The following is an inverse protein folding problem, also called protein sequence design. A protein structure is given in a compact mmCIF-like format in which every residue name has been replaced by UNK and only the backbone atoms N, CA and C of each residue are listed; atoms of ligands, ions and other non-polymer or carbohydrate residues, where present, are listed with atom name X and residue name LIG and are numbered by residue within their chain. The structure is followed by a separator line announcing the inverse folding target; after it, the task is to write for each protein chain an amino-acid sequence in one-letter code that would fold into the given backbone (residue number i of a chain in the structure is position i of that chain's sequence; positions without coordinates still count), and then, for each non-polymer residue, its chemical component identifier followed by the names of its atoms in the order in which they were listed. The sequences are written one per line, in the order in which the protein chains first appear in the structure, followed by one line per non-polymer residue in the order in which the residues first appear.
data_IF_758938421911
#
_entry.id   IF_758938421911
#
_cell.length_a   1.000
_cell.length_b   1.000
_cell.length_c   1.000
_cell.angle_alpha   90.00
_cell.angle_beta   90.00
_cell.angle_gamma   90.00
#
_symmetry.space_group_name_H-M   'P 1'
#
loop_
_entity.id
_entity.type
_entity.pdbx_description
1 polymer ?
#
# COMPACT_ATOMS: atom_id res chain seq x y z
N UNK A 1 -2.77 -30.92 -12.52
CA UNK A 1 -1.96 -30.12 -12.19
C UNK A 1 -2.56 -28.91 -12.29
N UNK A 2 -2.43 -28.48 -11.44
CA UNK A 2 -2.87 -26.55 -11.63
C UNK A 2 -2.19 -25.96 -12.82
N UNK A 3 -2.33 -25.12 -13.14
CA UNK A 3 -1.35 -24.32 -14.06
C UNK A 3 -0.77 -23.26 -13.39
N UNK A 4 0.34 -23.38 -13.02
CA UNK A 4 1.04 -21.94 -12.53
C UNK A 4 0.97 -20.68 -13.41
N UNK A 5 0.74 -20.00 -12.39
CA UNK A 5 0.43 -18.35 -12.74
C UNK A 5 1.75 -18.23 -13.65
N UNK A 6 1.27 -17.37 -14.99
CA UNK A 6 2.63 -16.61 -15.53
C UNK A 6 3.51 -15.64 -14.48
N UNK A 7 4.59 -15.61 -14.88
CA UNK A 7 5.37 -14.89 -13.96
C UNK A 7 5.32 -15.50 -12.34
N UNK A 8 5.34 -16.84 -12.03
CA UNK A 8 5.54 -17.14 -10.97
C UNK A 8 6.51 -18.86 -11.26
N UNK A 9 6.47 -19.56 -9.79
CA UNK A 9 7.03 -20.58 -10.08
C UNK A 9 6.74 -21.62 -8.94
N UNK A 10 6.22 -23.32 -8.95
CA UNK A 10 6.54 -23.82 -8.03
C UNK A 10 7.53 -24.48 -7.45
N UNK A 11 8.23 -24.26 -6.35
CA UNK A 11 9.24 -24.97 -5.75
C UNK A 11 8.84 -26.11 -4.78
N UNK A 12 9.92 -26.99 -4.85
CA UNK A 12 9.07 -28.59 -4.12
C UNK A 12 10.43 -28.85 -3.61
N UNK A 13 10.50 -28.56 -2.25
CA UNK A 13 12.09 -29.28 -1.54
C UNK A 13 12.00 -31.05 -0.80
N UNK A 14 12.45 -31.87 -1.79
CA UNK A 14 12.89 -33.08 -1.23
C UNK A 14 14.46 -33.17 -0.06
N UNK A 15 14.04 -33.20 0.90
CA UNK A 15 15.00 -33.21 1.87
C UNK A 15 15.96 -34.90 1.64
N UNK A 16 17.18 -35.23 1.70
CA UNK A 16 17.67 -36.35 1.51
C UNK A 16 18.77 -36.49 2.77
N UNK A 17 19.09 -37.83 3.14
CA UNK A 17 20.29 -37.65 4.26
C UNK A 17 21.59 -38.01 3.54
N UNK A 18 21.95 -38.09 2.49
CA UNK A 18 22.55 -37.82 1.99
C UNK A 18 22.82 -38.00 0.39
N UNK A 19 23.56 -37.56 -0.20
CA UNK A 19 23.88 -37.16 -1.93
C UNK A 19 23.82 -35.98 -1.99
N UNK A 20 24.47 -35.27 -1.77
CA UNK A 20 24.21 -34.02 -2.15
C UNK A 20 23.05 -33.06 -2.84
N UNK A 21 23.34 -32.28 -3.55
CA UNK A 21 21.84 -31.15 -3.90
C UNK A 21 21.73 -31.88 -5.05
N UNK A 22 20.10 -31.76 -5.33
CA UNK A 22 20.48 -32.56 -7.24
C UNK A 22 18.78 -31.10 -7.59
N UNK A 23 19.38 -30.72 -8.37
CA UNK A 23 18.02 -29.44 -9.20
C UNK A 23 18.00 -29.64 -10.62
N UNK A 24 16.60 -29.52 -10.56
CA UNK A 24 15.83 -30.24 -11.72
C UNK A 24 14.38 -29.06 -12.17
N UNK A 25 15.25 -28.74 -12.72
CA UNK A 25 14.07 -27.16 -13.53
C UNK A 25 13.32 -27.70 -14.96
N UNK A 26 12.04 -27.50 -14.97
CA UNK A 26 11.44 -27.39 -16.27
C UNK A 26 10.77 -25.86 -16.32
N UNK A 27 11.33 -24.93 -17.40
CA UNK A 27 10.92 -23.44 -17.29
C UNK A 27 10.73 -23.41 -18.65
N UNK A 28 9.59 -22.54 -19.03
CA UNK A 28 9.15 -22.03 -19.84
C UNK A 28 10.09 -21.06 -20.72
N UNK A 29 10.79 -20.39 -19.95
CA UNK A 29 12.09 -19.80 -20.30
C UNK A 29 13.45 -20.16 -20.34
N UNK A 30 13.37 -21.66 -20.14
CA UNK A 30 14.99 -22.24 -19.62
C UNK A 30 15.77 -22.13 -21.21
N UNK A 31 15.32 -22.13 -22.55
CA UNK A 31 16.51 -21.83 -23.38
C UNK A 31 17.11 -20.30 -23.59
N UNK A 32 16.40 -19.49 -22.39
CA UNK A 32 17.62 -18.24 -22.12
C UNK A 32 17.76 -18.20 -21.21
N UNK A 33 17.27 -18.66 -20.04
CA UNK A 33 17.43 -18.36 -18.47
C UNK A 33 17.99 -19.96 -18.03
N UNK A 34 17.64 -20.75 -18.36
CA UNK A 34 17.86 -22.16 -17.51
C UNK A 34 18.95 -22.33 -16.62
N UNK A 35 20.53 -21.78 -17.20
CA UNK A 35 21.44 -22.14 -16.42
C UNK A 35 21.15 -20.30 -15.33
N UNK A 36 20.64 -19.33 -15.23
CA UNK A 36 20.40 -18.43 -14.70
C UNK A 36 19.57 -18.72 -13.07
N UNK A 37 18.62 -19.16 -13.66
CA UNK A 37 17.54 -20.17 -12.50
C UNK A 37 18.17 -21.06 -11.86
N UNK A 38 19.24 -22.38 -12.26
CA UNK A 38 19.57 -23.00 -11.61
C UNK A 38 20.63 -22.27 -10.83
N UNK A 39 22.01 -21.69 -10.99
CA UNK A 39 22.60 -20.94 -10.69
C UNK A 39 21.82 -19.90 -9.10
N UNK A 40 21.00 -19.32 -9.54
CA UNK A 40 20.05 -18.73 -8.11
C UNK A 40 19.45 -20.12 -7.20
N UNK A 41 19.23 -20.76 -7.48
CA UNK A 41 18.88 -22.14 -6.76
C UNK A 41 19.88 -22.49 -5.97
N UNK A 42 20.87 -22.65 -7.03
CA UNK A 42 22.31 -23.32 -5.91
C UNK A 42 22.91 -22.26 -4.66
N UNK A 43 22.91 -21.14 -5.07
CA UNK A 43 23.07 -20.06 -4.47
C UNK A 43 22.47 -20.27 -3.02
N UNK A 44 20.74 -19.89 -3.39
CA UNK A 44 19.92 -20.14 -2.60
C UNK A 44 19.83 -21.24 -1.41
N UNK A 45 19.92 -22.39 -1.98
CA UNK A 45 20.58 -23.83 -1.23
C UNK A 45 21.34 -23.69 -0.44
N UNK A 46 22.52 -23.04 -1.07
CA UNK A 46 24.25 -22.50 0.05
C UNK A 46 23.73 -21.76 0.76
N UNK A 47 22.90 -20.64 0.42
CA UNK A 47 22.48 -19.72 1.97
C UNK A 47 21.65 -19.86 3.06
N UNK A 48 20.94 -20.74 2.69
CA UNK A 48 19.57 -21.63 3.43
C UNK A 48 20.49 -22.73 3.91
N UNK A 49 21.79 -23.54 3.73
CA UNK A 49 22.60 -24.14 4.26
C UNK A 49 21.39 -25.59 4.08
N UNK A 50 20.87 -25.90 2.63
CA UNK A 50 20.86 -27.18 2.32
C UNK A 50 21.41 -27.75 1.33
N UNK A 51 22.45 -28.90 1.73
CA UNK A 51 23.53 -29.28 1.09
C UNK A 51 22.61 -31.08 0.14
N UNK A 52 21.85 -31.42 1.16
CA UNK A 52 21.34 -32.69 0.88
C UNK A 52 19.20 -33.05 0.18
N UNK A 53 19.16 -32.71 -1.00
CA UNK A 53 18.18 -32.07 -1.17
C UNK A 53 17.87 -32.64 -2.67
N UNK A 54 16.55 -32.76 -2.85
CA UNK A 54 16.08 -32.55 -4.42
C UNK A 54 15.42 -31.71 -4.65
N UNK A 55 15.36 -30.48 -5.65
CA UNK A 55 14.50 -29.17 -5.52
C UNK A 55 14.11 -29.34 -6.99
N UNK A 56 12.87 -29.44 -7.26
CA UNK A 56 11.83 -29.52 -8.53
C UNK A 56 11.37 -28.32 -8.74
N UNK A 57 11.39 -28.05 -9.91
CA UNK A 57 10.81 -26.14 -9.99
C UNK A 57 10.02 -26.49 -11.40
N UNK A 58 9.16 -25.75 -10.95
CA UNK A 58 8.38 -25.48 -12.56
C UNK A 58 7.94 -24.36 -12.28
N UNK A 59 8.68 -23.87 -13.55
CA UNK A 59 8.42 -22.57 -13.97
C UNK A 59 8.18 -21.45 -15.42
N UNK A 60 7.03 -20.38 -15.01
CA UNK A 60 6.46 -20.14 -15.70
C UNK A 60 6.87 -18.74 -15.88
N UNK A 61 8.29 -18.18 -15.73
CA UNK A 61 8.72 -17.08 -16.32
C UNK A 61 8.71 -16.54 -14.85
N UNK A 62 8.99 -16.87 -13.73
CA UNK A 62 9.55 -15.97 -12.45
C UNK A 62 10.29 -15.23 -12.65
N UNK A 63 10.47 -13.81 -11.78
CA UNK A 63 11.29 -13.02 -11.74
C UNK A 63 12.19 -13.35 -10.56
N UNK A 64 13.31 -12.82 -10.09
CA UNK A 64 14.19 -13.65 -9.91
C UNK A 64 13.66 -13.55 -8.51
N UNK A 65 13.16 -12.60 -7.15
CA UNK A 65 12.91 -12.38 -6.27
C UNK A 65 12.14 -13.22 -5.68
N UNK A 66 10.65 -13.40 -6.84
CA UNK A 66 9.72 -14.77 -6.80
C UNK A 66 10.75 -16.08 -6.64
N UNK A 67 11.30 -16.08 -7.20
CA UNK A 67 12.17 -17.74 -7.29
C UNK A 67 12.92 -18.00 -6.00
N UNK A 68 13.58 -16.96 -5.87
CA UNK A 68 13.97 -16.64 -4.26
C UNK A 68 12.93 -16.66 -2.63
N UNK A 69 11.94 -15.92 -3.31
CA UNK A 69 10.94 -16.40 -2.05
C UNK A 69 10.11 -17.49 -2.10
N UNK A 70 9.99 -18.42 -3.44
CA UNK A 70 9.43 -19.64 -3.14
C UNK A 70 10.29 -20.60 -2.64
N UNK A 71 11.18 -20.54 -2.98
CA UNK A 71 12.50 -21.09 -2.57
C UNK A 71 12.85 -21.30 -1.25
N UNK A 72 12.86 -20.26 -0.40
CA UNK A 72 12.84 -20.29 0.91
C UNK A 72 11.71 -20.56 1.52
N UNK A 73 10.13 -20.15 1.18
CA UNK A 73 8.91 -20.78 1.40
C UNK A 73 9.72 -22.51 2.13
N UNK A 74 9.82 -22.83 0.45
CA UNK A 74 9.42 -24.45 0.23
C UNK A 74 10.81 -25.17 1.09
N UNK A 75 11.69 -24.50 1.62
CA UNK A 75 12.94 -25.29 2.80
C UNK A 75 12.38 -25.18 3.62
N UNK A 76 11.76 -23.70 3.96
CA UNK A 76 11.39 -23.33 5.23
C UNK A 76 10.30 -24.33 5.98
N UNK A 77 9.55 -24.61 5.19
CA UNK A 77 8.33 -25.72 5.21
C UNK A 77 8.68 -26.84 5.44
N UNK A 78 9.85 -27.07 4.73
CA UNK A 78 9.85 -28.80 5.49
C UNK A 78 11.10 -28.31 6.22
N UNK A 79 11.53 -27.94 6.70
CA UNK A 79 12.75 -27.62 8.20
C UNK A 79 12.68 -26.21 8.25
N UNK A 80 11.20 -26.08 9.50
CA UNK A 80 11.31 -24.81 10.05
C UNK A 80 12.38 -24.16 11.02
N UNK A 81 13.52 -24.74 11.53
CA UNK A 81 14.66 -24.41 12.21
C UNK A 81 15.13 -23.80 11.70
N UNK A 82 15.37 -23.81 10.21
CA UNK A 82 16.59 -22.97 9.11
C UNK A 82 15.95 -21.60 9.87
N UNK A 83 17.03 -20.88 10.39
CA UNK A 83 16.78 -19.44 10.34
C UNK A 83 17.48 -18.32 9.32
N UNK A 84 18.35 -19.08 8.33
CA UNK A 84 18.86 -18.23 7.28
C UNK A 84 18.10 -17.59 6.01
N UNK A 85 18.64 -16.47 5.59
CA UNK A 85 17.47 -16.21 4.49
C UNK A 85 18.41 -16.06 3.32
N UNK A 86 17.27 -16.34 2.30
CA UNK A 86 17.91 -16.12 0.93
C UNK A 86 17.37 -14.65 0.10
N UNK A 87 17.85 -13.82 0.21
CA UNK A 87 17.52 -12.33 0.41
C UNK A 87 17.67 -11.91 -1.27
N UNK A 88 16.96 -11.42 -2.21
CA UNK A 88 17.35 -10.81 -3.69
C UNK A 88 18.40 -9.62 -3.49
N UNK A 89 18.72 -8.96 -4.57
CA UNK A 89 19.55 -7.37 -4.98
C UNK A 89 18.22 -6.76 -4.28
N UNK A 90 19.27 -5.45 -3.39
CA UNK A 90 18.30 -4.56 -3.03
C UNK A 90 18.66 -3.35 -4.36
N UNK A 91 17.42 -2.89 -4.47
CA UNK A 91 17.19 -1.69 -5.39
C UNK A 91 17.78 -0.35 -4.95
N UNK A 92 18.28 0.38 -5.25
CA UNK A 92 19.04 1.92 -4.50
C UNK A 92 18.22 2.03 -3.58
N UNK A 93 18.53 2.93 -2.53
CA UNK A 93 17.60 3.45 -1.47
C UNK A 93 16.79 4.54 -2.51
N UNK A 94 15.22 5.13 -2.16
CA UNK A 94 14.71 5.65 -2.74
C UNK A 94 15.06 7.50 -2.02
N UNK A 95 14.98 7.91 -3.05
CA UNK A 95 15.28 9.53 -2.48
C UNK A 95 14.34 9.99 -1.60
N UNK A 96 13.12 9.74 -2.12
CA UNK A 96 11.88 10.02 -1.24
C UNK A 96 11.16 8.88 -0.10
N UNK A 97 11.01 9.42 0.84
CA UNK A 97 10.45 8.41 2.08
C UNK A 97 9.29 9.11 2.15
N UNK A 98 8.59 8.24 3.14
CA UNK A 98 7.26 8.31 3.92
C UNK A 98 6.87 9.87 4.27
N UNK A 99 6.31 10.41 3.75
CA UNK A 99 5.65 12.11 4.00
C UNK A 99 4.46 11.78 4.52
N UNK A 100 4.18 12.64 5.53
CA UNK A 100 3.21 12.73 6.00
C UNK A 100 1.71 13.48 5.15
N UNK A 101 2.50 14.25 4.33
CA UNK A 101 1.35 15.58 3.52
C UNK A 101 1.78 15.53 2.11
N UNK A 102 1.98 13.97 2.03
CA UNK A 102 2.24 13.60 0.35
C UNK A 102 0.55 13.22 -0.25
N UNK A 103 0.41 13.56 -1.02
CA UNK A 103 -0.69 12.84 -2.13
C UNK A 103 -0.97 11.65 -2.17
N UNK A 104 -2.27 11.07 -1.37
CA UNK A 104 -2.53 9.47 -1.52
C UNK A 104 -3.86 9.06 -2.05
N UNK A 105 -4.52 10.01 -3.72
CA UNK A 105 -5.03 9.87 -3.97
C UNK A 105 -5.73 8.52 -4.60
N UNK A 106 -5.11 7.38 -4.33
CA UNK A 106 -5.08 6.73 -5.18
C UNK A 106 -4.46 5.52 -4.16
N UNK A 107 -5.09 4.10 -3.86
CA UNK A 107 -4.65 3.14 -2.93
C UNK A 107 -4.93 1.52 -3.68
N UNK A 108 -3.49 1.25 -4.56
CA UNK A 108 -3.94 0.08 -5.60
C UNK A 108 -3.21 -1.09 -4.92
N UNK A 109 -4.58 -2.06 -4.28
CA UNK A 109 -4.13 -2.83 -3.60
C UNK A 109 -3.72 -4.53 -4.35
N UNK A 110 -2.56 -5.37 -4.08
CA UNK A 110 -2.03 -6.12 -4.84
C UNK A 110 -1.93 -7.10 -4.01
N UNK A 111 -2.75 -8.57 -4.35
CA UNK A 111 -2.63 -9.50 -3.18
C UNK A 111 -0.84 -10.10 -3.05
N UNK A 112 -0.63 -10.04 -2.31
CA UNK A 112 0.81 -10.29 -1.59
C UNK A 112 1.83 -11.86 -2.08
N UNK A 113 0.34 -12.56 -2.83
CA UNK A 113 1.11 -14.35 -2.95
C UNK A 113 0.72 -14.31 -4.48
N UNK A 114 0.23 -13.18 -5.42
CA UNK A 114 0.55 -12.53 -6.59
C UNK A 114 1.56 -11.91 -7.26
N UNK A 115 2.68 -12.50 -7.64
CA UNK A 115 3.74 -11.53 -8.06
C UNK A 115 3.71 -11.02 -9.73
N UNK A 116 2.60 -11.72 -10.54
CA UNK A 116 1.97 -11.06 -11.32
C UNK A 116 1.99 -9.16 -11.32
N UNK A 117 1.20 -9.12 -10.48
CA UNK A 117 0.46 -7.80 -9.93
C UNK A 117 1.43 -6.96 -9.83
N UNK A 118 2.87 -6.99 -9.01
CA UNK A 118 3.68 -6.36 -8.35
C UNK A 118 4.82 -5.89 -9.27
N UNK A 119 5.26 -6.78 -10.58
CA UNK A 119 5.91 -6.57 -11.41
C UNK A 119 5.88 -5.06 -12.08
N UNK A 120 4.58 -4.93 -12.32
CA UNK A 120 4.31 -3.74 -13.53
C UNK A 120 3.50 -2.66 -12.14
N UNK A 121 3.29 -2.90 -11.18
CA UNK A 121 2.34 -1.61 -10.68
C UNK A 121 2.76 -0.88 -10.51
N UNK A 122 4.08 -0.05 -10.78
CA UNK A 122 4.68 1.22 -10.39
C UNK A 122 4.16 1.85 -11.71
N UNK A 123 4.05 1.00 -13.16
CA UNK A 123 4.07 1.75 -14.34
C UNK A 123 2.68 2.19 -14.62
N UNK A 124 1.66 2.12 -13.77
CA UNK A 124 0.66 2.61 -14.06
C UNK A 124 0.15 3.79 -12.81
N UNK A 125 1.50 4.14 -12.28
CA UNK A 125 2.06 5.55 -11.49
C UNK A 125 0.58 5.56 -10.40
N UNK A 126 0.14 4.58 -9.56
CA UNK A 126 -0.51 4.60 -8.50
C UNK A 126 -0.06 5.96 -7.25
N UNK A 127 -0.86 6.49 -6.39
CA UNK A 127 -0.06 7.34 -5.43
C UNK A 127 0.55 6.60 -4.34
N UNK A 128 0.32 5.20 -3.97
CA UNK A 128 0.70 3.84 -3.24
C UNK A 128 -0.17 2.69 -3.64
N UNK A 129 0.97 1.87 -3.59
CA UNK A 129 0.99 0.35 -4.18
C UNK A 129 1.06 -0.27 -2.53
N UNK A 130 0.02 -1.06 -2.40
CA UNK A 130 -0.29 -1.69 -1.40
C UNK A 130 -0.20 -3.41 -1.33
N UNK A 131 0.92 -3.92 -1.10
CA UNK A 131 1.00 -5.41 -1.03
C UNK A 131 0.21 -5.85 0.10
N UNK A 132 -0.81 -6.92 -0.12
CA UNK A 132 -1.41 -7.67 0.88
C UNK A 132 -1.28 -8.49 1.30
N UNK A 133 -1.17 -8.95 2.76
CA UNK A 133 -0.60 -10.15 3.42
C UNK A 133 -2.29 -10.32 4.23
N UNK A 134 -2.92 -9.81 4.09
CA UNK A 134 -4.33 -9.81 4.99
C UNK A 134 -5.65 -10.50 4.16
N UNK A 135 -6.63 -10.04 3.69
CA UNK A 135 -7.77 -10.29 2.69
C UNK A 135 -7.32 -11.32 1.79
N UNK A 136 -6.46 -10.63 0.67
CA UNK A 136 -6.24 -11.25 -0.82
C UNK A 136 -5.25 -12.60 -0.74
N UNK A 137 -4.85 -13.14 0.60
CA UNK A 137 -4.28 -13.89 0.92
C UNK A 137 -4.69 -15.25 1.38
N UNK A 138 -5.36 -16.39 1.68
CA UNK A 138 -5.47 -17.47 1.92
C UNK A 138 -5.04 -17.76 3.43
N UNK A 139 -5.25 -18.08 4.60
CA UNK A 139 -4.33 -18.67 5.96
C UNK A 139 -3.43 -19.60 5.61
N UNK A 140 -3.25 -20.50 4.28
CA UNK A 140 -2.18 -21.44 4.10
C UNK A 140 -1.07 -20.95 3.27
N UNK A 141 -1.41 -19.68 2.81
CA UNK A 141 -0.67 -18.97 2.42
C UNK A 141 0.37 -17.75 2.71
N UNK A 142 0.16 -17.35 4.05
CA UNK A 142 0.59 -16.31 4.49
C UNK A 142 1.93 -15.94 4.49
N UNK A 143 2.55 -17.52 5.07
CA UNK A 143 3.93 -17.25 5.24
C UNK A 143 4.87 -17.64 3.88
N UNK A 144 3.89 -17.99 3.21
CA UNK A 144 5.13 -17.72 1.60
C UNK A 144 4.87 -16.18 1.06
N UNK A 145 3.50 -15.55 0.95
CA UNK A 145 2.88 -14.60 0.83
C UNK A 145 4.33 -13.14 1.42
N UNK A 146 4.67 -13.55 2.56
CA UNK A 146 5.86 -12.84 3.53
C UNK A 146 6.75 -12.74 2.50
N UNK A 147 7.12 -13.76 2.40
CA UNK A 147 8.71 -14.01 1.89
C UNK A 147 8.61 -13.55 0.41
N UNK A 148 7.21 -13.26 -0.57
CA UNK A 148 7.07 -12.49 -1.81
C UNK A 148 7.24 -11.20 -1.61
N UNK A 149 6.16 -10.83 -0.63
CA UNK A 149 6.52 -9.29 -0.21
C UNK A 149 7.38 -8.77 0.30
N UNK A 150 8.41 -8.94 1.23
CA UNK A 150 9.53 -9.01 1.86
C UNK A 150 10.57 -8.54 0.22
N UNK A 151 10.69 -9.50 -0.42
CA UNK A 151 11.49 -9.54 -1.57
C UNK A 151 11.19 -8.66 -2.74
N UNK A 152 9.42 -8.62 -3.22
CA UNK A 152 8.87 -7.52 -3.57
C UNK A 152 9.65 -5.78 -3.25
N UNK A 153 9.75 -5.75 -2.13
CA UNK A 153 9.99 -4.30 -1.60
C UNK A 153 11.68 -3.93 -1.52
N UNK A 154 12.04 -5.15 -1.68
CA UNK A 154 13.78 -5.14 -2.22
C UNK A 154 14.13 -5.17 -3.73
N UNK A 155 13.35 -5.43 -4.68
CA UNK A 155 13.87 -5.77 -5.77
C UNK A 155 12.90 -5.00 -6.68
N UNK A 156 11.89 -4.97 -6.38
CA UNK A 156 10.77 -4.18 -7.33
C UNK A 156 10.77 -2.65 -7.45
N UNK A 157 10.83 -1.96 -8.75
CA UNK A 157 11.01 -0.77 -8.62
C UNK A 157 9.22 -0.23 -8.81
N UNK A 158 8.87 0.92 -7.59
CA UNK A 158 7.54 0.70 -7.89
C UNK A 158 7.15 2.25 -8.64
N UNK A 159 8.12 3.07 -8.68
CA UNK A 159 8.56 4.05 -8.95
C UNK A 159 8.02 4.85 -7.57
N UNK A 160 7.53 6.30 -8.65
CA UNK A 160 6.74 6.84 -7.09
C UNK A 160 5.76 6.49 -6.08
N UNK A 161 5.49 5.00 -6.39
CA UNK A 161 4.87 4.49 -5.26
C UNK A 161 5.15 4.86 -3.70
N UNK A 162 4.13 5.44 -2.68
CA UNK A 162 4.45 4.85 -1.39
C UNK A 162 4.51 3.49 -1.43
N UNK A 163 5.08 2.40 -0.83
CA UNK A 163 5.20 1.03 -0.77
C UNK A 163 4.39 0.63 0.50
N UNK A 164 3.66 -0.20 0.41
CA UNK A 164 2.30 0.24 1.89
C UNK A 164 2.15 -1.29 1.82
N UNK A 165 2.37 -1.66 3.35
CA UNK A 165 2.18 -3.26 3.21
C UNK A 165 0.67 -3.29 3.89
N UNK A 166 -0.11 -3.81 3.71
CA UNK A 166 -1.37 -4.52 4.38
C UNK A 166 -1.04 -5.84 5.34
N UNK A 167 -1.02 -5.54 6.94
CA UNK A 167 -0.34 -7.20 7.62
C UNK A 167 -1.40 -7.58 8.01
N UNK A 168 -1.38 -8.78 8.54
CA UNK A 168 -2.56 -9.25 9.21
C UNK A 168 -2.94 -8.89 10.74
N UNK A 169 -4.00 -9.24 11.69
CA UNK A 169 -3.80 -8.75 12.80
C UNK A 169 -3.79 -9.56 13.88
N UNK A 170 -3.03 -9.48 14.91
CA UNK A 170 -2.91 -10.15 16.39
C UNK A 170 -1.24 -11.08 15.73
N UNK A 171 -0.92 -12.46 16.08
CA UNK A 171 0.13 -12.61 16.38
C UNK A 171 1.02 -12.79 14.60
N UNK A 172 0.16 -12.94 13.63
CA UNK A 172 0.60 -13.13 12.10
C UNK A 172 0.60 -11.44 11.98
N UNK A 173 0.08 -9.80 12.25
CA UNK A 173 0.56 -9.05 12.36
C UNK A 173 2.06 -8.88 12.65
N UNK A 174 2.77 -9.45 13.84
CA UNK A 174 3.96 -8.91 14.66
C UNK A 174 5.01 -10.09 13.41
N UNK A 175 4.58 -11.20 13.11
CA UNK A 175 5.65 -11.83 12.11
C UNK A 175 5.69 -11.19 10.50
N UNK A 176 4.53 -10.49 10.60
CA UNK A 176 4.45 -9.40 9.12
C UNK A 176 5.42 -8.35 8.94
N UNK A 177 5.24 -7.92 10.43
CA UNK A 177 6.16 -6.07 10.72
C UNK A 177 7.37 -6.94 10.69
N UNK A 178 8.04 -8.22 11.68
CA UNK A 178 9.38 -8.74 11.46
C UNK A 178 9.60 -8.87 10.27
N UNK A 179 9.52 -9.06 9.18
CA UNK A 179 9.68 -9.44 7.51
C UNK A 179 9.86 -8.50 7.11
N UNK A 180 8.77 -7.39 7.39
CA UNK A 180 8.80 -6.55 5.81
C UNK A 180 9.49 -4.93 6.35
N UNK A 181 9.58 -4.82 8.13
CA UNK A 181 10.02 -3.76 8.18
C UNK A 181 11.49 -3.21 7.99
N UNK A 182 12.20 -4.72 8.46
CA UNK A 182 13.74 -4.11 7.68
C UNK A 182 13.48 -3.59 6.62
N UNK A 183 12.66 -4.10 5.33
CA UNK A 183 12.82 -3.77 4.09
C UNK A 183 12.39 -2.45 4.15
N UNK A 184 12.43 -1.31 4.63
CA UNK A 184 11.46 -0.04 4.31
C UNK A 184 10.65 0.09 3.76
N UNK A 185 9.35 -0.25 3.93
CA UNK A 185 7.67 0.18 3.28
C UNK A 185 7.24 1.43 4.17
N UNK A 186 7.21 2.45 3.07
CA UNK A 186 6.63 3.24 3.71
C UNK A 186 5.49 3.49 4.69
N UNK A 187 4.42 2.81 4.72
CA UNK A 187 3.66 2.67 5.57
C UNK A 187 2.95 1.02 5.59
N UNK A 188 2.72 1.36 6.94
CA UNK A 188 1.81 -0.38 7.09
C UNK A 188 0.51 -0.08 7.47
N UNK A 189 -0.37 -0.95 6.87
CA UNK A 189 -2.11 -0.72 6.93
C UNK A 189 -1.96 -1.74 7.94
N UNK A 190 -3.11 -1.11 9.37
CA UNK A 190 -3.53 -1.94 10.08
C UNK A 190 -5.49 -2.05 9.87
N UNK A 191 -4.92 -3.36 9.20
CA UNK A 191 -6.89 -4.09 9.21
C UNK A 191 -7.78 -3.57 10.20
N UNK A 192 -9.15 -3.91 10.31
CA UNK A 192 -10.34 -3.92 11.56
C UNK A 192 -9.74 -3.35 12.79
N UNK A 193 -8.66 -2.35 13.13
CA UNK A 193 -8.83 -1.32 14.11
C UNK A 193 -9.58 -0.74 14.74
N UNK A 194 -9.75 -1.71 15.89
CA UNK A 194 -11.13 -0.95 16.48
C UNK A 194 -10.48 -0.06 17.98
N UNK A 195 -9.32 -0.33 18.19
CA UNK A 195 -8.85 0.56 19.11
C UNK A 195 -7.72 1.48 19.12
N UNK A 196 -7.43 2.03 20.16
CA UNK A 196 -5.86 2.77 19.95
C UNK A 196 -5.04 2.18 20.28
N UNK A 197 -4.68 1.12 21.47
CA UNK A 197 -3.87 0.87 21.85
C UNK A 197 -3.60 -0.80 20.81
N UNK A 198 -3.98 -0.82 19.60
CA UNK A 198 -3.31 -1.79 18.53
C UNK A 198 -2.56 -1.26 17.70
N UNK A 199 -2.71 0.41 17.70
CA UNK A 199 -1.89 0.96 16.72
C UNK A 199 -0.64 1.57 17.62
N UNK A 200 -0.72 1.64 18.96
CA UNK A 200 0.35 1.98 20.05
C UNK A 200 1.26 0.76 20.34
N UNK A 201 0.08 -0.43 19.79
CA UNK A 201 1.46 -1.80 19.96
C UNK A 201 2.24 -2.21 18.89
N UNK A 202 1.60 -1.33 17.46
CA UNK A 202 2.11 -1.97 15.61
C UNK A 202 3.01 -1.04 16.43
N UNK A 203 2.90 0.58 16.90
CA UNK A 203 3.79 1.93 16.72
C UNK A 203 4.86 1.32 17.26
N UNK A 204 4.94 0.74 18.56
CA UNK A 204 5.83 0.20 19.58
C UNK A 204 6.92 -0.90 18.46
N UNK A 205 6.54 -2.10 18.31
CA UNK A 205 6.50 -3.10 17.40
C UNK A 205 8.06 -2.82 15.62
N UNK A 206 7.18 -1.54 15.47
CA UNK A 206 7.72 -0.82 14.18
C UNK A 206 9.30 -0.09 14.91
N UNK A 207 8.80 0.81 15.93
CA UNK A 207 9.74 1.07 16.52
C UNK A 207 11.16 0.40 16.99
N UNK A 208 10.69 -0.87 17.71
CA UNK A 208 11.40 -2.25 17.80
C UNK A 208 12.49 -3.01 17.44
N UNK A 209 11.87 -2.86 15.75
CA UNK A 209 12.86 -3.59 14.74
C UNK A 209 13.06 -2.63 14.11
N UNK A 210 12.81 -1.30 13.77
CA UNK A 210 13.68 -0.46 13.49
C UNK A 210 14.92 -0.09 14.14
N UNK A 211 14.88 -0.12 15.82
CA UNK A 211 16.12 -0.16 16.32
C UNK A 211 16.72 -1.46 16.11
N UNK A 212 16.43 -2.66 16.07
CA UNK A 212 17.49 -4.14 15.81
C UNK A 212 18.12 -3.81 14.56
N UNK A 213 17.35 -3.19 13.75
CA UNK A 213 18.36 -3.35 12.16
C UNK A 213 18.87 -1.88 12.22
N UNK A 214 18.89 -0.91 12.83
CA UNK A 214 19.09 0.71 12.54
C UNK A 214 18.93 1.48 11.76
N UNK A 215 17.76 1.32 11.40
CA UNK A 215 17.14 2.17 10.59
C UNK A 215 16.25 3.65 10.85
N UNK A 216 16.75 4.41 10.18
CA UNK A 216 15.62 5.80 10.56
C UNK A 216 14.44 6.06 11.38
N UNK A 217 13.76 5.46 11.06
CA UNK A 217 12.50 5.73 12.22
C UNK A 217 11.10 5.98 11.81
N UNK A 218 11.08 5.60 10.51
CA UNK A 218 10.29 6.84 9.27
C UNK A 218 8.51 5.82 8.75
N UNK A 219 8.68 4.43 9.52
CA UNK A 219 7.42 3.40 8.57
C UNK A 219 5.98 4.22 9.25
N UNK A 220 5.56 4.56 9.03
CA UNK A 220 3.93 5.49 9.39
C UNK A 220 2.84 4.37 9.23
N UNK A 221 1.78 4.88 9.93
CA UNK A 221 0.87 4.00 10.35
C UNK A 221 -0.67 4.27 9.17
N UNK A 222 -1.30 3.67 8.61
CA UNK A 222 -2.35 3.70 7.99
C UNK A 222 -3.34 2.98 8.78
N UNK A 223 -4.19 3.23 9.84
CA UNK A 223 -5.39 2.17 10.09
C UNK A 223 -6.90 2.18 9.52
N UNK A 224 -6.97 0.84 9.00
CA UNK A 224 -8.16 0.79 8.14
C UNK A 224 -9.79 0.28 9.33
N UNK A 225 -10.47 1.44 9.19
CA UNK A 225 -11.26 1.73 9.72
C UNK A 225 -13.23 0.61 9.47
N UNK A 226 -13.02 -0.44 9.51
CA UNK A 226 -14.29 -1.74 8.96
C UNK A 226 -14.59 -2.21 9.60
N UNK A 227 -15.28 -1.61 11.35
CA UNK A 227 -16.54 -1.89 11.65
C UNK A 227 -17.26 -0.84 12.81
N UNK A 228 -18.24 -1.10 13.41
CA UNK A 228 -19.08 -0.03 14.10
C UNK A 228 -18.13 0.45 14.95
N UNK A 229 -17.42 -0.67 15.92
CA UNK A 229 -16.56 -0.29 17.36
C UNK A 229 -15.65 0.64 16.52
N UNK A 230 -14.43 0.14 15.19
CA UNK A 230 -13.95 1.00 14.85
C UNK A 230 -14.10 2.37 14.54
N UNK A 231 -15.76 2.75 13.84
CA UNK A 231 -15.91 3.96 13.51
C UNK A 231 -16.20 4.63 14.90
N UNK A 232 -16.56 4.20 16.12
CA UNK A 232 -17.22 5.35 17.45
C UNK A 232 -15.45 5.35 17.59
N UNK A 233 -14.87 4.71 17.73
CA UNK A 233 -13.17 4.91 18.32
C UNK A 233 -12.52 5.41 17.29
N UNK A 234 -12.64 6.25 16.16
CA UNK A 234 -12.21 6.65 15.16
C UNK A 234 -10.91 7.71 15.76
N UNK A 235 -11.73 8.49 16.35
CA UNK A 235 -11.13 9.70 16.75
C UNK A 235 -9.70 9.04 18.01
N UNK A 236 -9.91 8.27 18.88
CA UNK A 236 -8.66 7.92 19.54
C UNK A 236 -7.71 6.99 18.74
N UNK A 237 -8.23 6.06 17.59
CA UNK A 237 -7.02 5.66 17.00
C UNK A 237 -6.43 6.41 16.19
N UNK A 238 -7.16 7.42 15.37
CA UNK A 238 -6.37 8.51 14.59
C UNK A 238 -5.55 9.41 15.55
N UNK A 239 -5.54 9.41 16.53
CA UNK A 239 -4.53 10.54 17.55
C UNK A 239 -3.69 9.72 18.65
N UNK A 240 -3.65 8.06 18.27
CA UNK A 240 -3.25 7.35 19.08
C UNK A 240 -1.96 6.97 19.06
N UNK A 241 -1.11 7.90 17.87
CA UNK A 241 0.80 7.41 17.72
C UNK A 241 0.69 8.73 16.46
N UNK A 242 2.23 9.50 17.03
CA UNK A 242 2.47 10.47 15.54
C UNK A 242 2.88 9.47 13.97
N UNK A 243 2.98 8.31 14.61
CA UNK A 243 3.06 7.81 12.93
C UNK A 243 1.50 7.38 12.32
N UNK A 244 0.28 7.83 13.10
CA UNK A 244 -0.77 7.98 12.12
C UNK A 244 -0.80 8.99 10.58
N UNK A 245 -0.46 8.50 9.50
CA UNK A 245 -0.44 9.38 8.61
C UNK A 245 -2.12 9.40 7.85
N UNK A 246 -2.85 8.50 8.17
CA UNK A 246 -4.16 8.56 7.65
C UNK A 246 -5.26 7.50 7.98
N UNK A 247 -6.65 7.92 8.23
CA UNK A 247 -7.61 6.92 8.18
C UNK A 247 -8.13 6.41 6.67
N UNK A 248 -8.41 4.97 7.06
CA UNK A 248 -9.48 4.61 5.67
C UNK A 248 -10.64 3.83 6.41
N UNK A 249 -11.82 3.92 5.75
CA UNK A 249 -12.58 3.36 5.56
C UNK A 249 -12.94 2.11 4.58
N UNK A 250 -13.12 0.83 5.21
CA UNK A 250 -13.37 -0.27 4.38
C UNK A 250 -14.84 -0.93 4.78
N UNK A 251 -15.35 -0.42 3.60
CA UNK A 251 -17.01 -0.85 3.68
C UNK A 251 -17.52 -2.05 3.69
N UNK A 252 -17.03 -2.94 2.73
CA UNK A 252 -17.32 -3.96 2.63
C UNK A 252 -17.50 -4.76 4.06
N UNK A 253 -16.00 -5.22 4.96
CA UNK A 253 -16.44 -5.36 6.37
C UNK A 253 -16.92 -4.64 7.37
N UNK A 254 -17.16 -3.17 7.08
CA UNK A 254 -18.13 -2.59 8.01
C UNK A 254 -19.73 -2.93 7.32
N UNK A 255 -20.23 -2.97 6.85
CA UNK A 255 -21.58 -3.35 6.03
C UNK A 255 -21.82 -4.97 6.75
N UNK A 256 -20.98 -6.05 6.60
CA UNK A 256 -21.17 -7.05 7.09
C UNK A 256 -21.23 -7.19 8.42
N UNK A 257 -20.39 -6.24 9.09
CA UNK A 257 -20.56 -6.15 10.64
C UNK A 257 -21.91 -5.37 11.63
N UNK A 258 -22.56 -4.13 10.39
CA UNK A 258 -23.71 -3.90 11.06
C UNK A 258 -24.82 -4.73 10.11
N UNK A 259 -24.65 -5.92 9.45
CA UNK A 259 -25.68 -6.57 9.61
C UNK A 259 -26.57 -5.90 8.08
N UNK A 260 -25.72 -5.65 7.37
CA UNK A 260 -26.48 -4.59 5.92
C UNK A 260 -25.74 -5.36 4.40
N UNK A 261 -26.42 -4.94 3.80
CA UNK A 261 -26.00 -4.97 2.07
C UNK A 261 -25.59 -3.36 1.80
N UNK A 262 -24.14 -3.25 1.29
CA UNK A 262 -24.00 -2.43 0.40
C UNK A 262 -24.65 -2.07 -0.39
N UNK A 263 -24.95 -0.58 -0.51
CA UNK A 263 -25.93 -0.11 -1.69
C UNK A 263 -24.86 1.21 -3.02
N UNK A 264 -25.35 1.49 -4.04
CA UNK A 264 -24.50 2.26 -4.69
C UNK A 264 -24.84 3.80 -3.90
N UNK A 265 -25.88 3.74 -3.20
CA UNK A 265 -26.52 4.86 -2.94
C UNK A 265 -26.17 5.15 -1.95
N UNK A 266 -25.53 4.14 -1.04
CA UNK A 266 -24.31 4.43 0.29
C UNK A 266 -25.27 4.78 1.27
N UNK A 267 -26.34 5.25 1.37
CA UNK A 267 -26.91 5.57 2.78
C UNK A 267 -26.71 5.03 4.26
N UNK A 268 -26.55 3.10 4.01
CA UNK A 268 -26.34 2.55 4.75
C UNK A 268 -24.68 2.96 5.44
N UNK A 269 -24.05 3.54 4.82
CA UNK A 269 -22.30 3.67 5.11
C UNK A 269 -22.18 5.55 5.24
N UNK A 270 -23.13 6.07 5.16
CA UNK A 270 -23.26 7.52 5.38
C UNK A 270 -22.79 7.88 6.60
N UNK A 271 -23.10 7.85 7.37
CA UNK A 271 -22.97 7.67 9.12
C UNK A 271 -21.49 7.73 9.31
N UNK A 272 -20.67 6.21 8.74
CA UNK A 272 -19.61 6.05 9.12
C UNK A 272 -18.45 6.29 8.49
N UNK A 273 -18.35 6.70 6.83
CA UNK A 273 -17.57 7.58 6.07
C UNK A 273 -17.42 8.62 6.65
N UNK A 274 -18.79 9.65 6.74
CA UNK A 274 -18.70 11.29 7.47
C UNK A 274 -18.02 10.84 9.36
N UNK A 275 -18.15 10.00 9.92
CA UNK A 275 -17.19 10.14 11.49
C UNK A 275 -16.27 9.71 11.21
N UNK A 276 -15.94 8.51 10.15
CA UNK A 276 -14.11 8.80 9.73
C UNK A 276 -13.23 9.42 9.02
N UNK A 277 -14.23 10.24 8.24
CA UNK A 277 -13.61 11.51 7.54
C UNK A 277 -13.69 12.53 8.80
N UNK A 278 -14.51 13.09 9.61
CA UNK A 278 -14.14 14.33 10.80
C UNK A 278 -13.64 13.77 11.56
N UNK A 279 -13.10 12.58 12.07
CA UNK A 279 -11.78 12.17 13.22
C UNK A 279 -10.89 12.16 12.34
N UNK A 280 -10.33 11.80 11.26
CA UNK A 280 -9.40 11.96 10.56
C UNK A 280 -8.43 13.64 10.65
N UNK A 281 -9.88 14.36 9.93
CA UNK A 281 -9.55 15.74 9.68
C UNK A 281 -8.91 16.42 11.14
N UNK A 282 -9.87 16.02 12.37
CA UNK A 282 -9.73 16.48 13.52
C UNK A 282 -8.31 16.32 14.01
N UNK A 283 -7.76 15.35 13.71
CA UNK A 283 -6.24 15.30 14.30
C UNK A 283 -5.31 15.72 12.89
N UNK A 284 -5.54 16.36 11.91
CA UNK A 284 -4.87 16.60 11.04
C UNK A 284 -3.90 16.00 9.71
N UNK A 285 -4.99 14.11 9.76
CA UNK A 285 -4.54 13.26 8.97
C UNK A 285 -5.38 13.55 7.77
N UNK A 286 -4.92 12.56 6.59
CA UNK A 286 -5.91 12.68 5.65
C UNK A 286 -6.88 11.69 5.89
N UNK A 287 -7.97 11.17 5.40
CA UNK A 287 -8.99 10.79 4.86
C UNK A 287 -8.91 9.80 3.69
N UNK A 288 -9.33 8.45 3.48
CA UNK A 288 -9.18 7.76 2.79
C UNK A 288 -10.45 6.57 2.47
N UNK A 289 -11.26 7.01 1.70
CA UNK A 289 -12.47 6.34 0.73
C UNK A 289 -12.45 5.30 0.65
N UNK A 290 -13.18 4.08 0.44
CA UNK A 290 -12.95 2.90 0.42
C UNK A 290 -13.09 2.65 -1.36
N UNK A 291 -12.32 0.92 -0.99
CA UNK A 291 -12.75 0.52 -2.75
C UNK A 291 -14.09 1.11 -3.64
N UNK A 292 -13.66 0.64 -4.65
CA UNK A 292 -14.86 0.47 -5.60
C UNK A 292 -14.65 -0.96 -6.57
N UNK A 293 -16.07 -1.71 -6.28
CA UNK A 293 -15.56 -3.23 -6.22
C UNK A 293 -15.75 -3.84 -7.89
N UNK A 294 -16.57 -2.78 -8.47
CA UNK A 294 -16.92 -2.96 -9.86
C UNK A 294 -15.88 -2.43 -10.56
N UNK A 295 -14.83 -3.12 -11.10
CA UNK A 295 -14.28 -2.97 -12.16
C UNK A 295 -14.42 -2.38 -13.45
N UNK A 296 -15.55 -3.29 -13.87
CA UNK A 296 -15.94 -2.45 -15.08
C UNK A 296 -16.79 -1.38 -15.00
N UNK A 297 -17.46 -0.94 -13.87
CA UNK A 297 -18.27 0.05 -13.85
C UNK A 297 -16.93 1.57 -13.95
N UNK A 298 -16.76 2.08 -14.35
CA UNK A 298 -15.63 3.34 -14.69
C UNK A 298 -16.82 4.67 -14.11
N UNK A 299 -18.01 4.43 -14.71
CA UNK A 299 -18.62 6.31 -14.59
C UNK A 299 -19.12 5.87 -13.12
N UNK A 300 -19.36 4.67 -12.74
CA UNK A 300 -19.75 4.50 -11.32
C UNK A 300 -18.71 4.85 -10.20
N UNK A 301 -17.58 4.65 -10.61
CA UNK A 301 -16.39 4.90 -9.55
C UNK A 301 -16.16 6.21 -9.95
N UNK A 302 -16.31 6.83 -10.95
CA UNK A 302 -16.27 8.44 -10.98
C UNK A 302 -17.17 8.99 -10.40
N UNK A 303 -18.64 8.48 -10.28
CA UNK A 303 -19.19 9.00 -9.41
C UNK A 303 -19.14 9.66 -8.13
N UNK A 304 -18.47 7.94 -7.79
CA UNK A 304 -18.35 8.12 -6.14
C UNK A 304 -16.88 8.53 -5.99
N UNK A 305 -16.22 8.94 -6.55
CA UNK A 305 -15.27 9.63 -6.18
C UNK A 305 -15.31 11.02 -6.09
N UNK A 306 -16.11 11.66 -6.87
CA UNK A 306 -16.28 12.66 -6.93
C UNK A 306 -16.77 13.05 -5.77
N UNK A 307 -17.99 12.48 -5.44
CA UNK A 307 -18.54 12.15 -3.99
C UNK A 307 -18.15 12.18 -2.67
N UNK A 308 -17.11 11.46 -2.85
CA UNK A 308 -15.70 11.05 -1.97
C UNK A 308 -15.26 12.40 -1.36
N UNK A 309 -14.73 12.81 -2.60
CA UNK A 309 -13.69 14.54 -2.93
C UNK A 309 -14.66 15.19 -2.36
N UNK A 310 -16.43 15.23 -2.63
CA UNK A 310 -17.06 16.59 -1.99
C UNK A 310 -17.20 16.25 -0.16
N UNK A 311 -17.04 15.11 -0.09
CA UNK A 311 -17.60 14.52 1.16
C UNK A 311 -16.20 15.17 2.20
N UNK A 312 -15.14 15.40 1.62
CA UNK A 312 -13.77 15.56 2.17
C UNK A 312 -12.83 14.81 2.09
N UNK A 313 -12.97 13.44 1.27
CA UNK A 313 -12.30 12.84 1.38
C UNK A 313 -10.52 12.87 0.39
N UNK A 314 -9.41 12.47 0.62
CA UNK A 314 -8.34 12.59 0.18
C UNK A 314 -7.86 12.03 -1.17
N UNK A 315 -8.55 10.56 -0.91
CA UNK A 315 -8.50 9.76 -1.89
C UNK A 315 -9.10 8.08 -1.86
N UNK A 316 -8.88 7.12 -2.63
CA UNK A 316 -10.00 6.18 -2.92
C UNK A 316 -9.12 5.00 -3.16
N UNK A 317 -9.96 3.89 -2.40
CA UNK A 317 -8.96 1.84 -2.72
C UNK A 317 -9.19 1.81 -3.94
N UNK A 318 -8.22 1.66 -4.76
CA UNK A 318 -8.80 1.04 -6.23
C UNK A 318 -7.81 -0.69 -5.99
N UNK A 319 -9.03 -1.36 -6.91
CA UNK A 319 -8.47 -2.83 -6.82
C UNK A 319 -8.10 -3.28 -8.19
N UNK A 320 -8.24 -2.35 -9.48
CA UNK A 320 -7.64 -2.31 -10.64
C UNK A 320 -6.78 -1.35 -10.85
N UNK A 321 -5.59 -1.76 -11.91
CA UNK A 321 -4.87 -0.48 -12.58
C UNK A 321 -6.14 0.55 -13.08
N UNK A 322 -6.39 0.00 -14.00
CA UNK A 322 -7.38 1.01 -14.68
C UNK A 322 -8.55 1.92 -13.94
N UNK A 323 -8.75 1.53 -12.67
CA UNK A 323 -9.40 2.61 -12.12
C UNK A 323 -8.77 4.00 -11.48
N UNK A 324 -7.37 3.97 -11.48
CA UNK A 324 -6.38 4.63 -11.39
C UNK A 324 -6.28 5.89 -12.04
N UNK A 325 -6.20 5.77 -12.97
CA UNK A 325 -6.97 7.91 -14.37
C UNK A 325 -8.09 7.88 -13.40
N UNK A 326 -8.84 7.21 -13.29
CA UNK A 326 -10.22 7.94 -13.30
C UNK A 326 -10.42 8.61 -11.59
N UNK A 327 -9.73 8.07 -11.14
CA UNK A 327 -9.36 8.18 -9.47
C UNK A 327 -8.83 9.54 -9.46
N UNK A 328 -7.35 9.75 -10.27
CA UNK A 328 -6.42 10.45 -9.98
C UNK A 328 -7.39 12.09 -10.71
N UNK A 329 -8.05 11.89 -11.86
CA UNK A 329 -9.26 12.70 -13.00
C UNK A 329 -9.95 13.11 -11.64
N UNK A 330 -10.79 13.01 -11.19
CA UNK A 330 -11.54 12.92 -10.27
C UNK A 330 -11.32 13.88 -9.09
N UNK A 331 -9.92 13.51 -8.29
CA UNK A 331 -9.27 14.61 -7.70
C UNK A 331 -9.13 15.44 -8.09
N UNK A 332 -8.25 15.68 -8.81
CA UNK A 332 -7.30 16.89 -10.15
C UNK A 332 -8.15 18.48 -9.67
N UNK A 333 -7.66 19.03 -9.41
CA UNK A 333 -8.47 20.58 -9.22
C UNK A 333 -9.18 21.05 -10.45
N UNK A 334 -9.79 21.15 -10.62
CA UNK A 334 -10.44 22.01 -12.18
C UNK A 334 -9.46 22.95 -12.78
N UNK A 335 -9.21 23.80 -14.00
CA UNK A 335 -8.98 25.10 -14.26
C UNK A 335 -9.32 26.30 -13.63
N UNK A 336 -10.39 25.84 -13.50
CA UNK A 336 -11.53 27.29 -12.65
C UNK A 336 -11.32 27.29 -11.28
N UNK A 337 -11.19 26.01 -9.98
CA UNK A 337 -10.52 26.03 -9.23
C UNK A 337 -9.78 26.43 -9.30
N UNK A 338 -8.40 26.43 -10.05
CA UNK A 338 -7.08 26.65 -10.19
C UNK A 338 -6.60 28.44 -10.45
N UNK A 339 -7.30 28.54 -11.20
CA UNK A 339 -7.77 30.08 -11.49
C UNK A 339 -8.23 31.03 -10.27
N UNK A 340 -9.33 30.77 -9.78
CA UNK A 340 -10.19 31.45 -8.55
C UNK A 340 -9.28 31.23 -7.40
N UNK A 341 -8.83 30.30 -7.53
CA UNK A 341 -7.53 29.74 -5.77
C UNK A 341 -6.69 30.54 -5.72
N UNK A 342 -6.10 30.69 -7.16
CA UNK A 342 -5.14 31.87 -7.90
C UNK A 342 -5.39 33.53 -7.90
N UNK A 343 -6.15 33.65 -8.24
CA UNK A 343 -6.98 35.09 -7.56
C UNK A 343 -6.91 35.22 -6.18
N UNK A 344 -7.92 33.98 -5.38
CA UNK A 344 -8.13 34.19 -3.74
C UNK A 344 -6.41 34.51 -3.46
N UNK A 345 -5.68 33.94 -3.30
CA UNK A 345 -4.39 34.23 -2.96
C UNK A 345 -3.58 35.55 -2.90
N UNK A 346 -3.51 35.78 -4.47
CA UNK A 346 -3.29 36.92 -5.10
C UNK A 346 -4.05 38.60 -4.06
N UNK A 347 -5.01 38.14 -3.92
CA UNK A 347 -5.88 39.18 -3.20
C UNK A 347 -5.42 39.69 -1.46
N UNK A 348 -5.41 38.21 -1.07
CA UNK A 348 -5.12 38.42 0.16
C UNK A 348 -3.76 38.32 0.63
N UNK A 349 -2.58 38.14 -0.57
CA UNK A 349 -1.13 38.93 -0.63
C UNK A 349 -1.21 40.22 -0.72
N UNK A 350 -2.04 41.12 -1.93
CA UNK A 350 -1.85 42.35 -1.90
C UNK A 350 -2.60 43.39 -0.38
N UNK A 351 -3.82 42.40 0.08
CA UNK A 351 -4.54 43.17 0.91
C UNK A 351 -3.35 43.22 2.52
N UNK A 352 -2.60 41.75 2.39
CA UNK A 352 -1.65 41.65 3.94
C UNK A 352 -0.30 43.07 3.54
N UNK A 353 0.41 43.48 2.36
CA UNK A 353 0.88 44.44 2.03
C UNK A 353 0.51 45.98 2.34
N UNK A 354 -0.84 45.78 2.12
CA UNK A 354 -1.33 46.86 2.50
C UNK A 354 -2.11 47.41 4.09
N UNK A 355 -1.91 46.64 5.13
CA UNK A 355 -2.34 46.18 6.08
C UNK A 355 -3.76 46.09 6.51
N UNK A 356 -4.66 45.29 5.52
CA UNK A 356 -5.97 45.40 5.54
C UNK A 356 -6.40 44.12 5.53
N UNK A 357 -7.21 43.96 6.86
CA UNK A 357 -7.16 42.70 7.15
C UNK A 357 -8.35 41.79 6.92
N UNK A 358 -9.28 42.28 5.97
CA UNK A 358 -10.01 41.91 5.18
C UNK A 358 -10.18 42.26 3.70
N UNK A 359 -10.28 41.40 2.67
CA UNK A 359 -10.20 41.11 1.35
C UNK A 359 -11.90 40.91 0.87
N UNK A 360 -12.18 41.84 -0.20
CA UNK A 360 -13.38 41.06 -0.95
C UNK A 360 -12.97 41.00 -2.43
N UNK A 361 -13.35 39.86 -3.05
CA UNK A 361 -12.94 39.57 -4.60
C UNK A 361 -14.36 39.51 -5.12
N UNK A 362 -14.61 40.66 -6.31
CA UNK A 362 -16.07 40.72 -6.32
C UNK A 362 -17.08 41.11 -4.87
N UNK A 363 -18.39 40.36 -5.19
CA UNK A 363 -18.93 40.63 -4.47
C UNK A 363 -18.86 39.80 -2.64
N UNK A 364 -17.63 38.92 -2.74
CA UNK A 364 -17.87 38.29 -1.91
C UNK A 364 -16.29 38.26 -1.08
N UNK A 365 -16.37 38.30 0.43
CA UNK A 365 -15.47 38.09 1.59
C UNK A 365 -14.73 37.14 1.30
N UNK A 366 -13.55 37.20 1.22
CA UNK A 366 -12.11 36.57 1.59
C UNK A 366 -11.25 36.86 3.21
N UNK A 367 -11.84 35.71 3.89
CA UNK A 367 -11.29 35.68 5.31
C UNK A 367 -10.12 34.01 5.24
N UNK A 368 -10.35 34.16 6.34
CA UNK A 368 -8.73 32.77 6.41
C UNK A 368 -9.24 31.63 5.90
N UNK A 369 -10.09 30.75 6.41
CA UNK A 369 -11.04 30.00 5.66
C UNK A 369 -11.00 29.46 4.10
N UNK A 370 -11.39 31.17 3.43
CA UNK A 370 -11.14 30.85 1.84
C UNK A 370 -9.80 30.78 1.83
N UNK A 371 -9.09 31.37 1.93
CA UNK A 371 -7.56 31.46 1.55
C UNK A 371 -6.89 30.46 1.75
N UNK A 372 -7.01 29.64 3.46
CA UNK A 372 -6.68 27.79 3.35
C UNK A 372 -7.25 26.73 2.70
N UNK A 373 -8.28 27.55 1.47
CA UNK A 373 -8.45 26.20 0.87
C UNK A 373 -8.43 26.58 -0.23
N UNK A 374 -7.84 27.88 -0.47
CA UNK A 374 -7.31 28.24 -2.07
C UNK A 374 -5.82 27.92 -2.34
N UNK A 375 -4.85 27.76 -0.76
CA UNK A 375 -3.63 27.35 -0.70
C UNK A 375 -4.02 25.11 -1.13
N UNK A 376 -4.91 25.15 -0.24
CA UNK A 376 -5.07 23.62 -0.50
C UNK A 376 -4.98 23.08 -2.18
N UNK A 377 -6.18 23.80 -3.03
CA UNK A 377 -6.66 23.78 -4.27
C UNK A 377 -5.04 23.98 -4.96
N UNK A 378 -4.21 25.24 -4.60
CA UNK A 378 -2.81 25.15 -5.25
C UNK A 378 -2.25 23.61 -5.29
N UNK A 379 -2.03 23.80 -3.76
CA UNK A 379 -0.94 22.54 -3.74
C UNK A 379 -1.34 21.05 -4.28
N UNK A 380 -2.84 20.81 -4.43
CA UNK A 380 -3.13 19.80 -5.03
C UNK A 380 -2.75 19.95 -6.43
N UNK A 381 -3.18 21.15 -7.43
CA UNK A 381 -2.94 21.22 -8.67
C UNK A 381 -1.36 21.27 -8.64
N UNK A 382 -0.06 21.33 -7.87
CA UNK A 382 1.28 21.58 -8.19
C UNK A 382 1.59 19.50 -7.90
N UNK A 383 0.89 18.82 -7.23
CA UNK A 383 1.09 17.20 -7.18
C UNK A 383 0.87 16.83 -8.56
N UNK A 384 -0.33 17.33 -9.11
CA UNK A 384 -0.82 17.09 -10.69
C UNK A 384 0.40 17.55 -11.96
N UNK A 385 0.90 18.48 -11.63
CA UNK A 385 2.19 18.61 -12.65
C UNK A 385 3.36 17.54 -12.11
N UNK A 386 3.74 16.00 -12.26
CA UNK A 386 4.80 15.91 -12.77
C UNK A 386 5.41 16.04 -13.71
N UNK A 387 6.21 16.85 -13.74
CA UNK A 387 7.18 17.19 -15.49
C UNK A 387 6.95 16.22 -16.64
N UNK A 388 6.15 16.18 -17.32
CA UNK A 388 6.06 15.15 -18.48
C UNK A 388 7.69 15.10 -18.87
N UNK A 389 8.35 14.01 -18.73
CA UNK A 389 9.57 14.05 -19.48
C UNK A 389 9.96 14.71 -20.99
N UNK A 390 10.52 15.65 -20.90
CA UNK A 390 10.80 16.33 -21.91
C UNK A 390 11.83 15.40 -22.65
N UNK A 391 11.33 13.99 -23.17
CA UNK A 391 11.88 13.85 -24.64
C UNK A 391 11.16 12.42 -24.64
#
# INVERSE_FOLDING_TARGET
MEETARSDCTVTCSFKERGGLIVDIQSKVGSLYGNAIKDQVEEGCRALGVTDAVIHIVDQGALPFVLAARLEAAVKRGRPKISAEFLPGKQPARQTRGVKDRPRRSRLYLPGNEPKFMANAGLHRPDMVILDLEDSVAPSEKDKARFLVRNALRSVDFFDAERCVRINQGALGVEDLAMVVPQFPDVILVPKCEDADTVRSIADAIQKVEHEHHLSGETLILPIIESALGVVNAYAIASSSHRVCALAIGLEDYTADIGVERTEEGRESFYARMSVMTNAKAVGVQALDSVWSDVEDLDGLRRSTLEAKALGFDGKGCIHPRQIAVVHDAFKPTTAEVEKASQIVAAAEAARKSGLGVVSLGSKMIDAPVILRAHRILRMATFGVREEDPN
#
